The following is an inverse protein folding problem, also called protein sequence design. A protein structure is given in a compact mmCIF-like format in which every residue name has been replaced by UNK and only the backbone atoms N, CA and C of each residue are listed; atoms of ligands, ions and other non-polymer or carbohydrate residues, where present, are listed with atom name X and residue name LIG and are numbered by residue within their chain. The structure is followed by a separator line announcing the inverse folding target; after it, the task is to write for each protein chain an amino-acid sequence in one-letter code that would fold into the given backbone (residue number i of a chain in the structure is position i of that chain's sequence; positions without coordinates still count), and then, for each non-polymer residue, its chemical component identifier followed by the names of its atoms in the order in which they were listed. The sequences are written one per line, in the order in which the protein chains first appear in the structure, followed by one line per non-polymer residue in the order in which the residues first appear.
data_IF_826805591086
#
_entry.id   IF_826805591086
#
_cell.length_a   1.000
_cell.length_b   1.000
_cell.length_c   1.000
_cell.angle_alpha   90.00
_cell.angle_beta   90.00
_cell.angle_gamma   90.00
#
_symmetry.space_group_name_H-M   'P 1'
#
loop_
_entity.id
_entity.type
_entity.pdbx_description
1 polymer ?
#
# COMPACT_ATOMS: atom_id res chain seq x y z
N UNK A 1 5.09 -0.17 -34.42
CA UNK A 1 5.37 -0.60 -33.88
C UNK A 1 4.33 -1.92 -34.06
N UNK A 2 4.83 -3.23 -34.34
CA UNK A 2 4.18 -4.06 -34.11
C UNK A 2 4.07 -4.86 -32.81
N UNK A 3 3.13 -5.24 -32.30
CA UNK A 3 2.55 -5.88 -31.13
C UNK A 3 3.01 -7.41 -31.53
N UNK A 4 4.40 -7.56 -31.16
CA UNK A 4 4.59 -9.59 -31.40
C UNK A 4 3.64 -9.88 -30.05
N UNK A 5 3.42 -10.89 -30.98
CA UNK A 5 2.96 -11.93 -29.94
C UNK A 5 3.06 -12.20 -28.14
N UNK A 6 2.09 -11.31 -26.92
CA UNK A 6 2.45 -12.44 -26.36
C UNK A 6 2.78 -13.76 -25.79
N UNK A 7 4.48 -14.06 -25.16
CA UNK A 7 4.51 -15.34 -25.13
C UNK A 7 2.97 -16.52 -24.94
N UNK A 8 3.38 -17.43 -24.85
CA UNK A 8 2.04 -18.83 -24.49
C UNK A 8 1.67 -18.43 -22.71
N UNK A 9 2.49 -18.07 -21.89
CA UNK A 9 2.21 -17.93 -20.55
C UNK A 9 1.10 -16.63 -20.14
N UNK A 10 1.74 -15.90 -21.04
CA UNK A 10 1.43 -14.57 -21.02
C UNK A 10 -0.25 -14.00 -21.71
N UNK A 11 -0.35 -15.11 -22.84
CA UNK A 11 -1.48 -14.61 -23.86
C UNK A 11 -2.55 -15.76 -23.13
N UNK A 12 -2.09 -16.68 -22.34
CA UNK A 12 -3.12 -17.45 -21.49
C UNK A 12 -3.61 -17.17 -19.99
N UNK A 13 -3.03 -16.35 -19.65
CA UNK A 13 -2.62 -15.37 -18.25
C UNK A 13 -4.10 -14.29 -18.94
N UNK A 14 -3.94 -13.33 -19.95
CA UNK A 14 -4.82 -12.20 -20.53
C UNK A 14 -5.78 -13.18 -20.69
N UNK A 15 -6.45 -13.94 -21.67
CA UNK A 15 -7.71 -14.74 -21.64
C UNK A 15 -8.10 -15.55 -20.85
N UNK A 16 -7.40 -15.39 -19.84
CA UNK A 16 -8.18 -16.08 -17.99
C UNK A 16 -8.33 -14.88 -17.30
N UNK A 17 -8.39 -13.29 -17.98
CA UNK A 17 -8.07 -12.56 -17.27
C UNK A 17 -7.04 -12.43 -15.89
N UNK A 18 -6.87 -13.21 -15.90
CA UNK A 18 -5.31 -12.93 -14.30
C UNK A 18 -4.65 -12.19 -14.66
N UNK A 19 -4.87 -11.32 -15.32
CA UNK A 19 -3.80 -10.37 -15.70
C UNK A 19 -4.17 -8.81 -16.59
N UNK A 20 -3.68 -7.95 -16.67
CA UNK A 20 -4.36 -6.84 -17.44
C UNK A 20 -3.38 -6.66 -19.09
N UNK A 21 -3.43 -6.46 -19.93
CA UNK A 21 -2.94 -6.14 -20.56
C UNK A 21 -1.56 -5.02 -20.45
N UNK A 22 -1.87 -4.21 -19.76
CA UNK A 22 -0.64 -3.10 -19.13
C UNK A 22 0.50 -4.29 -18.05
N UNK A 23 -0.45 -4.81 -17.69
CA UNK A 23 0.77 -6.07 -16.70
C UNK A 23 1.50 -6.75 -17.93
N UNK A 24 0.68 -7.22 -18.80
CA UNK A 24 1.89 -8.53 -19.64
C UNK A 24 2.47 -7.71 -20.34
N UNK A 25 1.94 -6.42 -21.03
CA UNK A 25 3.46 -5.47 -21.19
C UNK A 25 4.71 -5.42 -20.35
N UNK A 26 4.17 -4.93 -18.91
CA UNK A 26 5.63 -5.45 -18.32
C UNK A 26 6.17 -6.65 -18.38
N UNK A 27 5.35 -7.46 -18.11
CA UNK A 27 6.22 -8.85 -17.58
C UNK A 27 6.48 -9.55 -19.16
N UNK A 28 6.48 -8.95 -20.34
CA UNK A 28 6.86 -8.99 -21.15
C UNK A 28 8.37 -8.89 -21.33
N UNK A 29 8.50 -7.74 -20.14
CA UNK A 29 10.27 -6.89 -20.11
C UNK A 29 10.73 -7.74 -19.17
N UNK A 30 10.51 -8.92 -18.42
CA UNK A 30 10.99 -9.68 -17.72
C UNK A 30 11.12 -11.29 -18.46
N UNK A 31 11.80 -12.29 -17.54
CA UNK A 31 12.43 -13.21 -18.08
C UNK A 31 11.37 -14.72 -17.47
N UNK A 32 11.07 -15.65 -18.25
CA UNK A 32 9.83 -16.30 -17.83
C UNK A 32 9.98 -17.29 -15.88
N UNK A 33 11.02 -16.83 -15.66
CA UNK A 33 11.31 -17.26 -13.91
C UNK A 33 10.64 -16.25 -13.38
N UNK A 34 10.27 -15.26 -13.68
CA UNK A 34 10.12 -13.79 -13.14
C UNK A 34 8.33 -13.84 -13.16
N UNK A 35 8.19 -14.35 -14.41
CA UNK A 35 6.17 -14.30 -15.03
C UNK A 35 5.55 -15.09 -13.82
N UNK A 36 6.15 -16.30 -14.16
CA UNK A 36 5.19 -17.32 -13.55
C UNK A 36 4.57 -17.20 -12.20
N UNK A 37 5.67 -16.64 -11.09
CA UNK A 37 5.02 -16.80 -9.67
C UNK A 37 4.27 -15.61 -9.34
N UNK A 38 4.12 -14.17 -10.49
CA UNK A 38 3.51 -13.20 -10.50
C UNK A 38 1.97 -13.40 -11.06
N UNK A 39 1.96 -14.79 -11.93
CA UNK A 39 1.03 -14.37 -12.38
C UNK A 39 -0.02 -15.42 -11.82
N UNK A 40 0.91 -16.38 -11.25
CA UNK A 40 0.05 -17.37 -10.16
C UNK A 40 -0.46 -16.61 -8.87
N UNK A 41 0.34 -15.62 -8.75
CA UNK A 41 0.09 -14.42 -7.65
C UNK A 41 -0.97 -13.66 -7.89
N UNK A 42 -1.32 -13.21 -9.16
CA UNK A 42 -2.50 -12.13 -9.60
C UNK A 42 -3.75 -13.19 -9.73
N UNK A 43 -3.64 -14.77 -10.53
CA UNK A 43 -4.72 -15.41 -10.34
C UNK A 43 -5.44 -15.94 -8.90
N UNK A 44 -4.34 -16.00 -7.74
CA UNK A 44 -4.87 -16.18 -6.80
C UNK A 44 -5.88 -15.09 -6.05
N UNK A 45 -5.53 -13.72 -6.60
CA UNK A 45 -6.38 -12.10 -5.65
C UNK A 45 -7.04 -11.78 -6.25
N UNK A 46 -6.77 -11.94 -7.72
CA UNK A 46 -7.49 -10.81 -8.73
C UNK A 46 -7.23 -9.50 -8.58
N UNK A 47 -5.87 -8.96 -8.15
CA UNK A 47 -5.92 -7.08 -8.03
C UNK A 47 -6.28 -6.78 -9.20
N UNK A 48 -6.77 -5.39 -8.87
CA UNK A 48 -6.98 -4.63 -10.22
C UNK A 48 -5.51 -4.30 -10.86
N UNK A 49 -6.08 -3.49 -12.13
CA UNK A 49 -4.37 -3.45 -13.30
C UNK A 49 -3.54 -2.53 -12.15
N UNK A 50 -4.23 -1.55 -12.01
CA UNK A 50 -3.08 -0.44 -10.68
C UNK A 50 -1.92 -1.20 -9.87
N UNK A 51 -3.12 -1.92 -9.18
CA UNK A 51 -2.34 -2.81 -7.88
C UNK A 51 -1.16 -4.00 -8.59
N UNK A 52 -1.97 -5.09 -9.74
CA UNK A 52 -0.97 -5.61 -10.12
C UNK A 52 0.27 -5.01 -10.89
N UNK A 53 0.33 -3.69 -11.13
CA UNK A 53 1.63 -3.56 -11.75
C UNK A 53 2.33 -3.17 -10.27
N UNK A 54 1.77 -2.02 -9.87
CA UNK A 54 2.58 -1.39 -8.82
C UNK A 54 3.01 -2.58 -7.67
N UNK A 55 2.55 -4.30 -7.21
CA UNK A 55 2.99 -5.45 -6.98
C UNK A 55 4.34 -6.05 -7.90
N UNK A 56 3.81 -6.07 -8.98
CA UNK A 56 4.94 -6.31 -9.83
C UNK A 56 6.19 -5.97 -10.00
N UNK A 57 6.30 -4.73 -10.00
CA UNK A 57 7.18 -3.42 -10.11
C UNK A 57 8.31 -3.87 -8.41
N UNK A 58 7.15 -3.33 -7.34
CA UNK A 58 7.84 -3.71 -6.18
C UNK A 58 8.46 -4.66 -5.60
N UNK A 59 7.63 -6.00 -6.46
CA UNK A 59 8.57 -7.53 -6.05
C UNK A 59 9.71 -7.40 -6.50
N UNK A 60 9.55 -7.49 -8.06
CA UNK A 60 11.22 -7.20 -8.83
C UNK A 60 12.03 -6.38 -8.60
N UNK A 61 11.74 -5.64 -8.27
CA UNK A 61 12.84 -4.56 -7.49
C UNK A 61 13.49 -4.90 -6.17
N UNK A 62 12.44 -5.93 -5.27
CA UNK A 62 13.05 -6.75 -3.78
C UNK A 62 13.72 -7.65 -4.69
N UNK A 63 13.83 -8.73 -5.41
CA UNK A 63 14.26 -9.53 -5.87
C UNK A 63 15.65 -9.56 -6.21
N UNK A 64 15.50 -8.50 -7.21
CA UNK A 64 16.70 -7.44 -7.57
C UNK A 64 17.93 -7.04 -6.67
N UNK A 65 17.34 -6.87 -5.47
CA UNK A 65 17.97 -5.38 -4.53
C UNK A 65 18.68 -7.01 -3.40
N UNK A 66 17.56 -8.40 -3.05
CA UNK A 66 18.18 -8.66 -2.53
C UNK A 66 18.86 -10.39 -3.12
N UNK A 67 19.41 -10.15 -4.63
CA UNK A 67 19.98 -11.12 -5.46
C UNK A 67 19.11 -12.47 -5.23
N UNK A 68 17.98 -12.37 -5.21
CA UNK A 68 16.57 -13.65 -4.85
C UNK A 68 16.19 -13.79 -5.96
N UNK A 69 15.35 -14.68 -6.64
CA UNK A 69 14.02 -14.62 -7.50
C UNK A 69 13.09 -14.54 -7.17
N UNK A 70 11.91 -14.12 -8.01
CA UNK A 70 10.55 -13.31 -7.46
C UNK A 70 9.63 -14.61 -6.78
N UNK A 71 10.06 -15.81 -6.67
CA UNK A 71 9.60 -16.87 -5.49
C UNK A 71 10.07 -17.04 -4.43
N UNK A 72 11.44 -16.83 -4.39
CA UNK A 72 11.76 -16.35 -2.89
C UNK A 72 11.19 -15.81 -2.71
N UNK A 73 11.65 -14.32 -3.38
CA UNK A 73 11.42 -13.01 -2.70
C UNK A 73 9.20 -12.56 -2.22
N UNK A 74 8.49 -13.89 -2.71
CA UNK A 74 7.43 -13.67 -2.21
C UNK A 74 7.10 -15.18 -1.30
N UNK A 75 8.23 -15.98 -1.08
CA UNK A 75 8.34 -16.75 -0.11
C UNK A 75 8.76 -16.02 1.32
N UNK A 76 9.72 -15.30 1.08
CA UNK A 76 10.53 -14.49 2.46
C UNK A 76 9.54 -13.53 2.88
N UNK A 77 8.35 -13.00 2.11
CA UNK A 77 7.15 -12.27 2.49
C UNK A 77 5.48 -12.80 3.03
N UNK A 78 6.04 -14.69 3.60
CA UNK A 78 5.09 -15.51 3.59
C UNK A 78 4.09 -15.60 2.89
N UNK A 79 4.00 -14.94 1.69
CA UNK A 79 2.86 -14.91 1.01
C UNK A 79 2.01 -16.26 0.53
N UNK A 80 2.81 -17.12 0.26
CA UNK A 80 1.99 -18.67 0.31
C UNK A 80 1.33 -18.55 1.73
N UNK A 81 1.16 -19.11 2.81
CA UNK A 81 0.74 -18.47 4.11
C UNK A 81 -0.68 -17.63 3.98
N UNK A 82 -0.23 -16.78 3.52
CA UNK A 82 -1.33 -15.47 3.07
C UNK A 82 -2.38 -15.87 2.23
N UNK A 83 -1.84 -16.81 1.34
CA UNK A 83 -2.52 -17.19 0.16
C UNK A 83 -3.72 -18.37 0.82
N UNK A 84 -2.94 -19.35 1.32
CA UNK A 84 -3.39 -20.32 2.32
C UNK A 84 -4.50 -20.05 3.45
N UNK A 85 -4.51 -18.89 3.62
CA UNK A 85 -5.47 -18.87 4.96
C UNK A 85 -6.80 -18.31 4.63
N UNK A 86 -7.91 -19.34 5.44
CA UNK A 86 -9.10 -19.79 4.90
C UNK A 86 -9.85 -17.93 5.42
N UNK A 87 -9.29 -18.14 7.08
CA UNK A 87 -9.85 -17.24 7.57
C UNK A 87 -9.98 -15.73 7.07
N UNK A 88 -9.25 -15.27 6.00
CA UNK A 88 -8.94 -13.87 5.48
C UNK A 88 -10.02 -13.64 4.21
N UNK A 89 -10.64 -13.23 3.31
CA UNK A 89 -11.03 -12.96 2.16
C UNK A 89 -10.37 -12.27 1.72
N UNK A 90 -10.49 -11.81 0.25
CA UNK A 90 -9.69 -11.87 -1.22
C UNK A 90 -9.36 -10.02 -1.04
N UNK A 91 -10.45 -9.76 -0.80
CA UNK A 91 -9.68 -7.90 -0.79
C UNK A 91 -8.91 -7.79 1.07
N UNK A 92 -8.71 -8.68 2.04
CA UNK A 92 -8.09 -8.59 2.92
C UNK A 92 -7.05 -9.04 2.16
N UNK A 93 -6.36 -10.28 2.01
CA UNK A 93 -5.47 -10.60 1.32
C UNK A 93 -4.96 -9.47 0.53
N UNK A 94 -4.98 -9.04 -0.46
CA UNK A 94 -4.91 -8.27 -1.55
C UNK A 94 -4.21 -6.95 -0.70
N UNK A 95 -5.22 -6.65 0.52
CA UNK A 95 -4.59 -5.37 1.77
C UNK A 95 -2.53 -5.76 2.45
N UNK A 96 -2.90 -7.54 2.37
CA UNK A 96 -2.21 -7.74 3.52
C UNK A 96 -0.71 -7.68 2.36
N UNK A 97 -1.02 -8.27 1.19
CA UNK A 97 0.08 -8.79 -0.02
C UNK A 97 0.76 -7.03 0.10
N UNK A 98 -0.16 -6.26 -0.07
CA UNK A 98 0.44 -5.25 -0.61
C UNK A 98 1.16 -4.71 0.63
N UNK A 99 0.81 -4.07 1.82
CA UNK A 99 1.53 -3.76 3.12
C UNK A 99 3.30 -4.52 3.53
N UNK A 100 2.88 -5.96 3.01
CA UNK A 100 4.16 -6.80 3.79
C UNK A 100 5.48 -6.43 1.92
N UNK A 101 4.60 -6.50 1.01
CA UNK A 101 5.87 -5.71 0.07
C UNK A 101 6.35 -4.39 0.21
N UNK A 102 5.00 -3.42 0.23
CA UNK A 102 5.47 -2.57 0.65
C UNK A 102 6.61 -1.95 1.75
N UNK A 103 6.35 -2.73 2.65
CA UNK A 103 7.17 -2.74 3.87
C UNK A 103 8.46 -3.06 4.01
N UNK A 104 8.95 -4.28 2.51
CA UNK A 104 9.94 -5.14 2.32
C UNK A 104 10.80 -3.33 1.35
N UNK A 105 9.99 -3.38 0.42
CA UNK A 105 10.46 -2.20 -0.73
C UNK A 105 11.06 -0.99 0.11
N UNK A 106 10.04 0.00 0.88
CA UNK A 106 10.39 0.89 1.34
C UNK A 106 10.41 1.20 3.05
N UNK A 107 11.76 0.11 3.38
CA UNK A 107 11.70 -0.07 5.26
C UNK A 107 11.91 1.28 5.60
N UNK A 108 12.68 2.70 5.28
CA UNK A 108 12.48 3.96 6.08
C UNK A 108 11.20 4.48 6.29
N UNK A 109 10.50 4.24 4.91
CA UNK A 109 9.01 4.96 4.34
C UNK A 109 8.26 4.52 5.27
N UNK A 110 7.55 3.10 5.00
CA UNK A 110 7.04 2.42 6.70
C UNK A 110 7.00 2.89 7.68
N UNK A 111 8.21 2.71 8.24
CA UNK A 111 8.57 2.99 9.44
C UNK A 111 8.31 4.87 9.62
N UNK A 112 8.89 5.73 8.93
CA UNK A 112 8.14 6.95 8.67
C UNK A 112 6.50 6.73 9.00
N UNK A 113 5.54 6.17 8.09
CA UNK A 113 4.19 6.14 7.97
C UNK A 113 4.29 5.73 9.56
N UNK A 114 4.86 4.36 9.84
CA UNK A 114 4.22 4.06 11.38
C UNK A 114 4.53 4.63 12.43
N UNK A 115 5.74 5.80 12.37
CA UNK A 115 5.94 6.75 13.69
C UNK A 115 4.74 8.04 13.00
N UNK A 116 4.31 8.41 12.19
CA UNK A 116 3.22 9.73 11.75
C UNK A 116 2.08 8.61 12.60
N UNK A 117 1.43 7.58 11.79
CA UNK A 117 0.13 6.63 12.51
C UNK A 117 0.06 6.81 13.98
N UNK A 118 1.10 6.42 14.75
CA UNK A 118 1.33 6.40 16.20
C UNK A 118 1.37 7.65 16.73
N UNK A 119 2.04 8.60 16.04
CA UNK A 119 1.74 9.64 16.93
C UNK A 119 0.07 10.90 16.58
N UNK A 120 -0.26 10.31 15.42
CA UNK A 120 -1.71 10.70 15.09
C UNK A 120 -2.93 10.06 16.01
N UNK A 121 -2.90 9.02 16.68
CA UNK A 121 -3.30 8.15 17.82
C UNK A 121 -3.18 8.73 19.49
N UNK A 122 -2.21 9.68 19.28
CA UNK A 122 -2.13 10.15 20.43
C UNK A 122 -2.82 11.27 20.51
N UNK A 123 -3.25 11.97 19.50
CA UNK A 123 -3.91 13.20 19.32
C UNK A 123 -5.40 13.02 20.08
N UNK A 124 -6.09 13.25 20.46
CA UNK A 124 -7.29 13.46 21.42
C UNK A 124 -8.33 14.32 20.64
N UNK A 125 -8.75 13.09 19.15
CA UNK A 125 -9.33 13.92 18.31
C UNK A 125 -10.97 14.24 18.58
N UNK A 126 -11.58 15.01 18.95
CA UNK A 126 -12.83 15.49 19.37
C UNK A 126 -13.93 14.19 18.52
N UNK A 127 -15.42 13.98 19.09
CA UNK A 127 -15.76 13.02 18.98
C UNK A 127 -16.76 13.45 17.27
N UNK A 128 -16.24 12.26 16.27
CA UNK A 128 -17.12 12.73 14.94
C UNK A 128 -15.69 13.59 13.89
N UNK A 129 -14.57 13.50 14.80
CA UNK A 129 -13.61 13.77 14.09
C UNK A 129 -12.62 12.97 13.39
N UNK A 130 -11.38 12.17 12.84
CA UNK A 130 -10.63 12.03 11.95
C UNK A 130 -9.66 12.58 11.25
N UNK A 131 -8.20 12.11 11.69
CA UNK A 131 -7.17 12.46 10.79
C UNK A 131 -6.24 11.41 10.52
N UNK A 132 -6.07 11.45 8.92
CA UNK A 132 -5.10 10.46 8.47
C UNK A 132 -4.03 11.07 7.81
N UNK A 133 -2.84 9.94 7.45
CA UNK A 133 -2.11 11.10 6.51
C UNK A 133 -2.41 10.87 5.22
N UNK A 134 -2.27 11.75 3.62
CA UNK A 134 -2.10 10.71 2.57
C UNK A 134 -1.34 10.08 2.51
N UNK A 135 -1.57 8.90 1.56
CA UNK A 135 -0.15 8.00 1.16
C UNK A 135 -0.27 8.09 0.06
N UNK A 136 1.71 8.04 -1.17
CA UNK A 136 2.12 8.50 -0.08
C UNK A 136 2.41 9.50 0.48
N UNK A 137 3.31 10.24 1.24
CA UNK A 137 3.20 11.27 2.79
C UNK A 137 4.13 12.19 1.33
N UNK A 138 4.35 12.50 -0.01
CA UNK A 138 4.87 13.01 -0.37
C UNK A 138 4.64 14.50 -0.21
N UNK A 139 3.74 14.92 0.11
CA UNK A 139 3.00 16.24 0.35
C UNK A 139 2.94 17.03 1.81
N UNK A 140 3.02 15.96 2.33
CA UNK A 140 2.72 16.13 4.05
C UNK A 140 1.34 16.25 3.91
N UNK A 141 0.42 16.27 3.42
CA UNK A 141 -0.77 16.11 3.46
C UNK A 141 -1.57 15.30 4.27
N UNK A 142 -2.64 15.85 4.61
CA UNK A 142 -3.15 15.19 6.00
C UNK A 142 -5.09 15.16 5.19
N UNK A 143 -5.92 14.00 5.59
CA UNK A 143 -7.18 14.06 5.17
C UNK A 143 -7.68 14.09 7.02
N UNK A 144 -8.51 15.31 7.36
CA UNK A 144 -9.31 15.80 8.15
C UNK A 144 -10.77 15.35 7.55
N UNK A 145 -11.33 14.05 8.45
CA UNK A 145 -12.94 13.74 7.92
C UNK A 145 -13.72 14.23 9.05
N UNK A 146 -15.00 14.75 8.94
CA UNK A 146 -15.87 15.50 10.05
C UNK A 146 -17.00 14.55 9.71
N UNK A 147 -17.35 14.23 10.53
CA UNK A 147 -18.90 13.44 10.42
C UNK A 147 -19.81 14.26 11.64
N UNK A 148 -20.62 14.53 10.89
CA UNK A 148 -22.18 15.40 12.14
C UNK A 148 -23.29 15.20 11.27
N UNK A 149 -24.33 15.76 12.23
CA UNK A 149 -25.69 15.79 11.87
C UNK A 149 -26.61 16.74 12.28
N UNK A 150 -25.79 17.76 12.70
CA UNK A 150 -26.97 18.99 12.80
C UNK A 150 -25.56 20.23 12.85
N UNK A 151 -25.90 21.52 12.57
CA UNK A 151 -24.97 22.48 12.64
C UNK A 151 -24.86 22.72 14.66
N UNK A 152 -25.04 22.28 15.45
CA UNK A 152 -24.33 22.42 16.90
C UNK A 152 -23.29 21.40 16.88
N UNK A 153 -23.72 20.54 16.17
CA UNK A 153 -22.73 19.10 16.56
C UNK A 153 -21.18 19.68 15.45
N UNK A 154 -21.25 20.32 14.42
CA UNK A 154 -20.08 20.78 13.61
C UNK A 154 -19.49 21.82 14.53
N UNK A 155 -20.15 23.06 14.72
CA UNK A 155 -19.81 23.65 15.90
C UNK A 155 -18.55 23.39 17.29
N UNK A 156 -19.37 22.49 17.89
CA UNK A 156 -18.82 21.79 18.62
C UNK A 156 -17.56 20.96 18.61
N UNK A 157 -17.80 20.19 17.18
CA UNK A 157 -16.42 19.90 17.06
C UNK A 157 -15.39 20.76 16.03
N UNK A 158 -15.73 22.13 15.38
CA UNK A 158 -14.72 23.00 15.62
C UNK A 158 -14.27 23.62 16.53
N UNK A 159 -14.78 23.26 17.51
CA UNK A 159 -14.24 24.59 18.70
C UNK A 159 -13.42 23.00 19.45
N UNK A 160 -13.44 21.90 19.87
CA UNK A 160 -12.51 20.79 20.06
C UNK A 160 -11.39 20.65 19.52
N UNK A 161 -11.48 20.92 17.88
CA UNK A 161 -10.23 21.02 16.94
C UNK A 161 -9.63 22.43 17.39
N UNK A 162 -10.18 23.33 17.27
CA UNK A 162 -9.47 24.55 17.97
C UNK A 162 -8.55 24.41 19.18
N UNK A 163 -9.14 23.83 20.22
CA UNK A 163 -8.54 23.21 21.55
C UNK A 163 -7.53 22.17 21.31
N UNK A 164 -7.51 21.15 20.46
CA UNK A 164 -6.73 20.27 19.93
C UNK A 164 -5.40 20.83 19.50
N UNK A 165 -5.28 21.66 18.03
CA UNK A 165 -4.24 22.31 17.88
C UNK A 165 -3.42 23.09 18.63
N UNK A 166 -4.15 23.43 19.66
CA UNK A 166 -3.19 24.58 21.11
C UNK A 166 -3.03 22.65 22.13
N UNK A 167 -2.84 21.63 21.71
CA UNK A 167 -2.26 20.72 22.76
C UNK A 167 -0.83 20.23 22.28
N UNK A 168 -0.54 20.01 23.39
CA UNK A 168 1.21 19.17 23.45
C UNK A 168 1.17 18.39 22.47
N UNK A 169 0.28 17.53 22.53
CA UNK A 169 0.40 16.43 21.50
C UNK A 169 0.33 16.15 19.90
N UNK A 170 -0.78 17.38 19.49
CA UNK A 170 -0.35 18.51 18.16
C UNK A 170 1.12 19.24 18.03
N UNK A 171 1.11 19.62 19.22
CA UNK A 171 2.43 20.41 18.76
C UNK A 171 3.42 19.00 18.35
N UNK A 172 3.97 17.99 19.41
CA UNK A 172 4.68 17.20 19.16
C UNK A 172 4.63 16.20 17.76
N UNK A 173 3.67 16.49 17.11
CA UNK A 173 2.83 15.67 16.28
C UNK A 173 3.85 16.58 14.36
N UNK A 174 3.66 18.18 15.07
CA UNK A 174 3.82 18.85 14.12
C UNK A 174 5.26 19.20 14.14
N UNK A 175 6.10 19.25 15.09
CA UNK A 175 7.64 18.85 15.60
C UNK A 175 8.26 17.63 14.96
N UNK A 176 7.71 16.50 15.03
CA UNK A 176 8.19 15.36 14.31
C UNK A 176 8.05 15.61 12.80
N UNK A 177 7.05 16.01 12.16
CA UNK A 177 6.83 16.64 10.50
C UNK A 177 8.01 17.05 10.41
N UNK A 178 8.26 18.57 10.73
CA UNK A 178 9.07 19.82 10.81
C UNK A 178 10.34 18.70 10.94
N UNK A 179 10.62 17.68 11.30
CA UNK A 179 12.35 17.03 12.16
C UNK A 179 12.58 16.39 10.77
N UNK A 180 11.50 15.85 9.85
CA UNK A 180 11.65 15.01 8.57
C UNK A 180 12.72 15.13 7.83
N UNK A 181 13.82 15.34 8.04
CA UNK A 181 15.11 15.04 7.77
C UNK A 181 16.10 14.67 8.68
N UNK A 182 16.20 13.65 9.11
CA UNK A 182 17.34 12.94 10.16
C UNK A 182 17.34 11.65 10.21
N UNK A 183 17.43 10.60 10.14
CA UNK A 183 17.48 9.18 10.43
C UNK A 183 17.79 8.25 8.96
#
# INVERSE_FOLDING_TARGET
MNHDAFSPDLASALERKAISHGTAVFLSGLGPSYRAPLIDLFTAIQLSVSRQREIAEWVHDIAQREETTVAEALSALDVPALLADEKINVPQKAAHLRSRVFARRFPQLDACLAGVKERLRKIDMPHGASIAAMSPLEDREFKLEIVFSSSDEIVRIIDGLRAMVNSWEFADFSDYLASGRSG
#
